data_IF_269881008378
#
_entry.id   IF_269881008378
#
_cell.length_a   1.000
_cell.length_b   1.000
_cell.length_c   1.000
_cell.angle_alpha   90.00
_cell.angle_beta   90.00
_cell.angle_gamma   90.00
#
_symmetry.space_group_name_H-M   'P 1'
#
loop_
_entity.id
_entity.type
_entity.pdbx_description
1 polymer ?
#
# COMPACT_ATOMS: atom_id res chain seq x y z
N UNK A 1 -66.95 5.28 41.30
CA UNK A 1 -66.25 5.56 40.44
C UNK A 1 -66.24 4.79 39.11
N UNK A 2 -67.32 5.68 38.08
CA UNK A 2 -66.20 6.49 37.14
C UNK A 2 -65.23 5.47 36.24
N UNK A 3 -64.50 5.47 35.31
CA UNK A 3 -64.94 5.22 33.86
C UNK A 3 -63.88 4.49 32.86
N UNK A 4 -64.02 3.71 32.07
CA UNK A 4 -64.40 3.73 30.85
C UNK A 4 -63.44 3.74 29.71
N UNK A 5 -63.56 3.30 28.74
CA UNK A 5 -62.59 3.54 27.35
C UNK A 5 -61.34 3.29 27.42
N UNK A 6 -60.43 2.14 26.57
CA UNK A 6 -60.30 1.71 25.13
C UNK A 6 -59.64 2.82 24.82
N UNK A 7 -59.08 2.03 23.50
CA UNK A 7 -58.73 2.55 21.91
C UNK A 7 -57.46 2.39 21.47
N UNK A 8 -56.53 1.91 20.95
CA UNK A 8 -55.63 2.39 19.91
C UNK A 8 -54.57 2.58 20.19
N UNK A 9 -53.20 1.93 20.26
CA UNK A 9 -52.92 2.55 18.88
C UNK A 9 -51.71 1.40 18.31
N UNK A 10 -51.98 1.33 17.42
CA UNK A 10 -51.02 -0.25 16.85
C UNK A 10 -49.47 1.02 16.28
N UNK A 11 -48.99 0.51 16.44
CA UNK A 11 -47.41 0.18 15.97
C UNK A 11 -47.09 -0.64 15.12
N UNK A 12 -47.54 -0.90 13.83
CA UNK A 12 -46.72 -1.85 12.74
C UNK A 12 -45.30 -1.18 12.62
N UNK A 13 -44.35 -1.35 13.18
CA UNK A 13 -43.18 -1.10 11.89
C UNK A 13 -42.24 -2.33 11.53
N UNK A 14 -42.55 -2.61 10.10
CA UNK A 14 -42.34 -3.55 9.09
C UNK A 14 -40.59 -3.04 8.60
N UNK A 15 -39.60 -3.49 9.57
CA UNK A 15 -38.58 -3.25 8.87
C UNK A 15 -37.82 -4.00 7.88
N UNK A 16 -38.38 -4.56 6.49
CA UNK A 16 -37.71 -4.98 5.79
C UNK A 16 -36.47 -4.71 5.25
N UNK A 17 -35.40 -4.94 5.96
CA UNK A 17 -33.61 -4.54 5.57
C UNK A 17 -33.20 -5.25 5.08
N UNK A 18 -33.34 -6.33 4.28
CA UNK A 18 -32.61 -7.42 3.30
C UNK A 18 -31.10 -6.29 2.81
N UNK A 19 -30.00 -5.98 3.86
CA UNK A 19 -28.98 -5.12 3.40
C UNK A 19 -28.88 -6.34 2.24
N UNK A 20 -29.04 -6.43 0.75
CA UNK A 20 -27.94 -7.14 0.01
C UNK A 20 -26.77 -6.08 -0.36
N UNK A 21 -25.57 -6.85 0.81
CA UNK A 21 -24.42 -6.55 0.55
C UNK A 21 -24.36 -7.14 -1.16
N UNK A 22 -24.49 -6.76 -1.85
CA UNK A 22 -23.71 -7.12 -3.24
C UNK A 22 -22.18 -7.58 -3.03
N UNK A 23 -22.05 -8.83 -3.29
CA UNK A 23 -20.42 -8.74 -3.11
C UNK A 23 -20.36 -8.66 -4.95
N UNK A 24 -19.64 -7.20 -4.69
CA UNK A 24 -19.09 -6.81 -5.67
C UNK A 24 -17.80 -7.88 -5.81
N UNK A 25 -17.50 -8.11 -7.25
CA UNK A 25 -16.34 -9.08 -7.17
C UNK A 25 -15.26 -8.19 -7.23
N UNK A 26 -14.72 -8.43 -5.94
CA UNK A 26 -12.92 -7.91 -5.76
C UNK A 26 -12.57 -7.83 -6.53
N UNK A 27 -12.58 -7.34 -8.07
CA UNK A 27 -11.68 -6.92 -8.90
C UNK A 27 -10.52 -6.09 -8.46
N UNK A 28 -9.24 -6.27 -7.34
CA UNK A 28 -8.61 -5.42 -6.91
C UNK A 28 -8.18 -4.54 -7.31
N UNK A 29 -9.29 -3.34 -6.76
CA UNK A 29 -9.13 -1.55 -6.95
C UNK A 29 -7.95 -1.20 -6.16
N UNK A 30 -6.82 -0.90 -6.83
CA UNK A 30 -6.00 -0.56 -6.28
C UNK A 30 -6.18 0.72 -4.67
N UNK A 31 -5.77 0.11 -3.97
CA UNK A 31 -6.23 0.66 -2.69
C UNK A 31 -4.42 0.64 -1.74
N UNK A 32 -4.60 1.70 -1.40
CA UNK A 32 -2.99 1.90 -0.34
C UNK A 32 -3.43 2.61 1.58
N UNK A 33 -3.70 2.43 2.39
CA UNK A 33 -4.03 2.95 3.25
C UNK A 33 -2.24 3.25 4.80
N UNK A 34 -2.22 3.82 4.98
CA UNK A 34 -1.12 4.02 5.86
C UNK A 34 -0.08 5.16 5.99
N UNK A 35 1.20 5.56 6.44
CA UNK A 35 2.23 6.66 6.14
C UNK A 35 3.29 6.19 6.28
N UNK A 36 3.99 6.97 6.06
CA UNK A 36 5.55 7.04 6.03
C UNK A 36 5.82 8.27 6.68
N UNK A 37 6.67 8.06 7.76
CA UNK A 37 7.00 8.94 8.45
C UNK A 37 8.99 9.28 8.14
N UNK A 38 9.13 10.25 8.25
CA UNK A 38 10.53 10.96 8.05
C UNK A 38 10.61 12.05 8.86
N UNK A 39 11.91 12.00 9.78
CA UNK A 39 12.29 12.97 10.08
C UNK A 39 11.00 13.73 11.59
N UNK A 40 9.94 12.59 12.06
CA UNK A 40 8.98 13.15 12.16
C UNK A 40 7.62 13.54 11.65
N UNK A 41 8.02 14.03 10.48
CA UNK A 41 6.55 14.13 9.46
C UNK A 41 6.35 13.00 8.86
N UNK A 42 4.80 13.06 9.13
CA UNK A 42 4.24 11.71 8.43
C UNK A 42 3.63 12.01 7.38
N UNK A 43 3.52 11.64 5.69
CA UNK A 43 3.08 11.46 4.87
C UNK A 43 2.22 10.43 4.56
N UNK A 44 0.79 11.05 4.00
CA UNK A 44 -0.28 9.97 4.12
C UNK A 44 -0.19 8.92 2.92
N UNK A 45 0.27 8.14 2.85
CA UNK A 45 0.02 7.24 2.10
C UNK A 45 -1.01 6.78 1.08
N UNK A 46 -1.78 6.98 -0.03
CA UNK A 46 -3.00 6.62 -0.62
C UNK A 46 -2.70 6.17 -2.07
N UNK A 47 -1.96 5.79 -2.84
CA UNK A 47 -1.47 4.93 -3.97
C UNK A 47 -0.55 4.10 -3.70
N UNK A 48 -1.22 3.05 -4.81
CA UNK A 48 -0.14 1.85 -4.73
C UNK A 48 -0.26 1.62 -6.45
N UNK A 49 1.00 1.34 -6.44
CA UNK A 49 1.32 0.50 -8.54
C UNK A 49 2.10 -1.17 -7.81
N UNK A 50 1.79 -2.05 -8.72
CA UNK A 50 2.27 -3.51 -8.70
C UNK A 50 2.72 -3.61 -10.14
N UNK A 51 4.01 -4.72 -9.89
CA UNK A 51 4.30 -4.44 -11.52
C UNK A 51 5.75 -6.36 -11.02
N UNK A 52 4.86 -7.09 -12.54
CA UNK A 52 6.21 -8.31 -12.10
C UNK A 52 7.24 -7.31 -13.14
N UNK A 53 8.66 -8.30 -12.68
CA UNK A 53 9.88 -8.49 -13.23
C UNK A 53 10.57 -9.48 -13.79
N UNK A 54 11.73 -9.53 -13.77
CA UNK A 54 12.24 -10.80 -13.80
C UNK A 54 12.94 -11.09 -12.56
N UNK A 55 12.88 -12.57 -11.64
CA UNK A 55 13.31 -12.77 -10.71
C UNK A 55 14.54 -12.47 -10.33
N UNK A 56 15.35 -11.73 -9.29
CA UNK A 56 16.27 -11.71 -8.85
C UNK A 56 17.45 -13.07 -8.91
N UNK A 57 16.83 -13.88 -7.99
CA UNK A 57 17.55 -15.22 -7.66
C UNK A 57 17.86 -16.34 -8.48
N UNK A 58 16.39 -16.15 -8.89
CA UNK A 58 16.26 -17.06 -9.82
C UNK A 58 15.00 -16.64 -11.40
N UNK A 59 15.95 -16.30 -12.11
CA UNK A 59 15.17 -15.94 -13.31
C UNK A 59 14.13 -16.46 -14.02
N UNK A 60 13.75 -17.96 -13.63
CA UNK A 60 12.89 -18.36 -14.23
C UNK A 60 11.42 -18.57 -13.19
N UNK A 61 11.44 -17.14 -12.32
CA UNK A 61 11.09 -16.90 -11.02
C UNK A 61 10.42 -15.27 -11.87
N UNK A 62 9.29 -15.14 -11.32
CA UNK A 62 8.67 -13.29 -10.94
C UNK A 62 8.99 -13.05 -9.84
N UNK A 63 9.70 -12.14 -9.53
CA UNK A 63 9.58 -10.73 -8.95
C UNK A 63 8.56 -9.43 -8.90
N UNK A 64 7.72 -9.29 -7.50
CA UNK A 64 6.94 -8.20 -7.51
C UNK A 64 7.70 -6.94 -7.16
N UNK A 65 7.42 -5.70 -7.82
CA UNK A 65 7.67 -4.47 -7.62
C UNK A 65 6.60 -3.76 -6.93
N UNK A 66 6.13 -3.13 -5.66
CA UNK A 66 5.26 -2.52 -5.18
C UNK A 66 5.82 -0.99 -4.96
N UNK A 67 4.89 -0.49 -5.54
CA UNK A 67 5.25 1.29 -5.45
C UNK A 67 4.21 1.91 -4.34
N UNK A 68 4.73 2.30 -3.69
CA UNK A 68 3.32 2.77 -2.29
C UNK A 68 3.61 4.78 -2.41
N UNK A 69 2.91 5.15 -2.27
CA UNK A 69 3.47 6.63 -2.73
C UNK A 69 1.84 7.53 -2.20
N UNK A 70 2.67 9.17 -1.62
CA UNK A 70 1.70 9.98 -0.93
C UNK A 70 0.77 10.48 -2.17
N UNK A 71 1.07 10.33 -3.38
CA UNK A 71 0.24 11.08 -4.37
C UNK A 71 0.76 10.20 -5.47
N UNK A 72 -0.12 10.71 -6.41
CA UNK A 72 -0.14 9.64 -7.85
C UNK A 72 1.12 9.88 -8.86
N UNK A 73 1.45 8.89 -9.10
CA UNK A 73 3.08 9.07 -9.95
C UNK A 73 2.91 8.63 -11.63
N UNK A 74 3.15 9.62 -12.69
CA UNK A 74 2.87 9.24 -13.50
C UNK A 74 2.85 7.81 -14.22
N UNK A 75 2.60 7.83 -15.22
CA UNK A 75 2.26 6.23 -15.51
C UNK A 75 4.05 5.57 -16.41
N UNK A 76 4.47 6.60 -17.36
CA UNK A 76 6.11 6.45 -17.38
C UNK A 76 6.91 6.48 -16.72
N UNK A 77 6.89 6.52 -15.37
CA UNK A 77 7.50 7.08 -14.08
C UNK A 77 7.63 5.82 -13.27
N UNK A 78 5.94 4.88 -13.22
CA UNK A 78 6.42 3.92 -12.01
C UNK A 78 7.16 2.88 -12.30
N UNK A 79 7.65 2.38 -13.98
CA UNK A 79 8.47 1.37 -14.12
C UNK A 79 9.80 2.39 -13.66
N UNK A 80 10.27 3.53 -13.76
CA UNK A 80 11.46 4.37 -14.78
C UNK A 80 12.26 4.28 -13.48
N UNK A 81 13.33 4.02 -12.97
CA UNK A 81 13.71 4.62 -11.49
C UNK A 81 14.18 5.98 -11.61
N UNK A 82 14.63 6.34 -12.70
CA UNK A 82 15.21 7.71 -12.99
C UNK A 82 14.14 8.64 -12.95
N UNK A 83 13.10 8.96 -13.57
CA UNK A 83 11.99 9.68 -13.32
C UNK A 83 11.60 9.60 -12.56
N UNK A 84 10.96 8.41 -11.53
CA UNK A 84 10.69 8.06 -9.87
C UNK A 84 11.73 8.96 -9.18
N UNK A 85 12.93 9.22 -9.23
CA UNK A 85 13.76 9.75 -8.73
C UNK A 85 13.88 11.01 -8.88
N UNK A 86 13.29 11.69 -9.93
CA UNK A 86 13.13 13.27 -9.93
C UNK A 86 11.79 13.78 -9.27
N UNK A 87 10.96 13.05 -9.29
CA UNK A 87 9.76 13.15 -8.56
C UNK A 87 10.21 13.23 -7.30
N UNK A 88 10.72 12.32 -6.59
CA UNK A 88 10.93 12.37 -5.27
C UNK A 88 11.92 13.05 -4.88
N UNK A 89 13.14 13.72 -5.69
CA UNK A 89 14.12 15.06 -5.32
C UNK A 89 13.38 16.34 -5.70
N UNK A 90 12.56 16.43 -6.20
CA UNK A 90 11.26 17.77 -6.02
C UNK A 90 10.45 17.36 -5.23
N UNK A 91 10.05 16.54 -4.42
CA UNK A 91 9.37 16.82 -2.93
C UNK A 91 7.93 16.42 -3.73
N UNK A 92 7.64 16.20 -4.96
CA UNK A 92 6.56 15.71 -5.70
C UNK A 92 5.52 14.65 -5.22
N UNK A 93 6.53 13.62 -4.74
CA UNK A 93 5.60 12.49 -4.00
C UNK A 93 6.86 11.87 -3.46
N UNK A 94 6.16 10.90 -1.98
CA UNK A 94 7.09 10.55 -1.01
C UNK A 94 7.02 9.00 -1.42
N UNK A 95 7.85 7.68 -1.23
CA UNK A 95 7.16 6.83 -1.69
C UNK A 95 8.51 5.40 -0.95
N UNK A 96 7.83 4.78 -0.51
CA UNK A 96 8.13 3.58 -0.11
C UNK A 96 7.79 2.59 -1.21
N UNK A 97 9.01 2.01 -2.26
CA UNK A 97 9.22 0.39 -3.10
C UNK A 97 9.95 -0.50 -2.48
N UNK A 98 9.46 -1.55 -2.72
CA UNK A 98 9.47 -2.75 -2.48
C UNK A 98 9.71 -3.59 -3.45
N UNK A 99 10.61 -4.58 -3.71
CA UNK A 99 11.01 -5.72 -4.29
C UNK A 99 10.60 -6.91 -3.57
N UNK A 100 9.70 -7.69 -3.90
CA UNK A 100 9.17 -9.04 -3.11
C UNK A 100 9.77 -9.90 -4.26
N UNK A 101 10.04 -11.27 -3.89
CA UNK A 101 10.41 -12.22 -4.39
C UNK A 101 9.26 -13.31 -4.45
N UNK A 102 9.50 -14.30 -5.25
CA UNK A 102 8.23 -15.55 -5.27
C UNK A 102 8.16 -16.44 -3.92
N UNK A 103 9.22 -15.98 -2.83
CA UNK A 103 9.08 -16.84 -1.28
C UNK A 103 7.98 -15.37 -0.62
N UNK A 104 7.94 -13.97 -1.00
CA UNK A 104 7.31 -13.07 -0.37
C UNK A 104 8.44 -12.66 0.29
N UNK A 105 9.55 -12.95 0.07
CA UNK A 105 10.80 -11.86 0.96
C UNK A 105 10.24 -10.47 0.68
N UNK A 106 10.91 -9.46 1.22
CA UNK A 106 11.58 -8.10 0.42
C UNK A 106 13.11 -8.06 -0.04
N UNK A 107 13.41 -8.53 -0.86
CA UNK A 107 14.68 -8.55 -1.09
C UNK A 107 15.76 -7.10 -1.14
N UNK A 108 14.25 -6.01 -1.78
CA UNK A 108 15.35 -4.82 -1.70
C UNK A 108 14.14 -3.70 -1.42
N UNK A 109 14.57 -2.87 -1.06
CA UNK A 109 13.54 -1.20 -0.97
C UNK A 109 14.03 -0.11 -1.29
N UNK A 110 13.04 0.75 -1.06
CA UNK A 110 14.24 2.16 -1.52
C UNK A 110 12.60 2.93 -0.92
N UNK A 111 13.13 3.73 0.08
CA UNK A 111 12.19 5.14 0.83
C UNK A 111 12.79 6.27 0.10
N UNK A 112 11.98 6.89 -0.75
CA UNK A 112 12.01 7.83 -1.17
C UNK A 112 11.08 9.23 -0.55
N UNK A 113 12.32 9.99 -0.29
CA UNK A 113 11.86 11.72 0.66
C UNK A 113 13.00 12.42 0.30
N UNK A 114 12.47 13.60 0.26
CA UNK A 114 13.72 14.64 -0.25
C UNK A 114 14.92 14.85 1.04
N UNK A 115 14.32 14.51 1.88
CA UNK A 115 15.50 14.09 3.82
C UNK A 115 16.82 13.67 3.05
N UNK A 116 16.71 12.40 2.47
CA UNK A 116 17.22 11.76 2.41
C UNK A 116 18.36 12.32 1.07
N UNK A 117 18.13 13.10 0.16
CA UNK A 117 18.47 13.47 -0.99
C UNK A 117 18.02 12.90 -2.32
N UNK A 118 18.64 12.73 -3.59
CA UNK A 118 18.26 12.41 -4.73
C UNK A 118 18.29 10.74 -5.12
N UNK A 119 19.33 10.24 -4.04
CA UNK A 119 19.72 8.88 -4.02
C UNK A 119 18.04 8.10 -3.22
N UNK A 120 17.77 8.38 -2.37
CA UNK A 120 16.96 8.14 -1.03
C UNK A 120 17.33 7.69 -0.51
N UNK A 121 16.82 6.28 0.32
CA UNK A 121 17.44 5.47 1.29
C UNK A 121 16.96 3.78 0.27
N UNK A 122 17.67 3.22 0.44
CA UNK A 122 17.95 2.30 -0.93
C UNK A 122 18.81 0.96 -0.38
N UNK A 123 18.60 -0.34 -0.62
CA UNK A 123 19.10 -1.65 -0.50
C UNK A 123 18.50 -2.67 -0.05
N UNK A 124 19.14 -3.77 -0.06
CA UNK A 124 19.02 -4.74 0.56
C UNK A 124 18.52 -4.93 2.42
N UNK A 125 17.67 -5.56 2.67
CA UNK A 125 17.92 -5.22 4.40
C UNK A 125 16.59 -6.23 4.64
N UNK A 126 16.72 -7.24 6.33
CA UNK A 126 15.69 -7.77 6.65
C UNK A 126 14.77 -6.47 7.44
N UNK A 127 14.96 -5.70 7.96
CA UNK A 127 14.12 -4.68 8.68
C UNK A 127 13.00 -4.28 7.78
N UNK A 128 12.72 -4.17 6.42
CA UNK A 128 11.31 -4.18 5.71
C UNK A 128 10.78 -5.14 5.32
N UNK A 129 9.80 -5.56 5.83
CA UNK A 129 8.80 -6.68 5.66
C UNK A 129 7.51 -6.24 5.39
N UNK A 130 7.14 -7.37 4.39
CA UNK A 130 5.85 -7.93 3.81
C UNK A 130 4.88 -8.71 4.49
N UNK A 131 4.18 -8.55 4.87
CA UNK A 131 3.00 -9.61 4.97
C UNK A 131 2.18 -10.04 4.36
N UNK A 132 2.10 -11.02 3.51
CA UNK A 132 1.52 -10.99 2.40
C UNK A 132 -0.13 -11.92 2.79
N UNK A 133 -1.27 -11.25 2.79
CA UNK A 133 -2.84 -11.70 2.36
C UNK A 133 -2.98 -12.49 0.99
N UNK A 134 -2.38 -11.38 -0.06
CA UNK A 134 -2.50 -11.98 -1.40
C UNK A 134 -1.64 -12.27 -2.27
N UNK A 135 -0.69 -13.04 -3.07
CA UNK A 135 0.17 -13.42 -3.52
C UNK A 135 0.07 -14.30 -4.57
N UNK A 136 -0.68 -14.16 -5.78
CA UNK A 136 -1.23 -14.79 -6.46
C UNK A 136 -0.63 -14.82 -7.65
N UNK A 137 0.52 -13.99 -8.57
CA UNK A 137 0.99 -13.86 -9.75
C UNK A 137 -0.17 -12.69 -10.56
N UNK A 138 -1.32 -12.17 -10.23
CA UNK A 138 -2.13 -11.42 -10.69
C UNK A 138 -2.55 -10.39 -9.50
N UNK A 139 -2.58 -10.09 -8.38
CA UNK A 139 -2.95 -9.32 -7.53
C UNK A 139 -2.01 -9.31 -6.05
N UNK A 140 -1.81 -8.31 -5.27
CA UNK A 140 -0.53 -8.82 -4.31
C UNK A 140 -1.68 -7.45 -3.59
N UNK A 141 -1.85 -8.03 -2.19
CA UNK A 141 -2.35 -7.50 -1.20
C UNK A 141 -1.28 -7.81 0.37
N UNK A 142 -1.58 -6.89 1.31
CA UNK A 142 -0.80 -7.29 2.72
C UNK A 142 -0.55 -5.85 3.41
N UNK A 143 0.33 -5.88 4.45
CA UNK A 143 1.32 -4.76 5.34
C UNK A 143 2.74 -4.50 4.25
N UNK A 144 3.04 -3.54 4.27
CA UNK A 144 4.23 -3.13 4.06
C UNK A 144 4.84 -2.25 5.51
N UNK A 145 5.75 -3.01 5.97
CA UNK A 145 6.24 -2.08 7.68
C UNK A 145 7.78 -2.07 7.08
N UNK A 146 8.54 -1.29 8.11
CA UNK A 146 9.57 -1.56 9.00
C UNK A 146 9.06 -1.87 10.56
N UNK A 147 10.56 -3.35 10.74
CA UNK A 147 10.24 -3.54 12.07
C UNK A 147 10.16 -2.78 13.23
N UNK A 148 10.84 -1.80 12.79
CA UNK A 148 10.53 -0.60 14.09
C UNK A 148 11.32 0.91 13.77
N UNK A 149 11.32 1.59 14.34
CA UNK A 149 12.43 2.57 13.93
C UNK A 149 13.66 2.22 13.53
N UNK A 150 13.82 2.89 11.93
CA UNK A 150 15.27 2.84 11.28
C UNK A 150 15.80 4.64 11.09
N UNK A 151 16.72 4.32 10.58
CA UNK A 151 17.77 5.11 10.15
C UNK A 151 18.48 5.33 8.85
N UNK A 152 18.04 6.19 8.23
CA UNK A 152 18.68 6.19 6.69
C UNK A 152 20.83 6.69 6.76
N UNK A 153 21.44 6.60 5.66
CA UNK A 153 22.73 6.65 5.47
C UNK A 153 23.06 7.93 6.28
N UNK A 154 21.93 8.90 5.88
CA UNK A 154 22.56 10.11 6.77
C UNK A 154 21.72 10.40 8.07
N UNK A 155 21.81 9.52 9.25
CA UNK A 155 21.08 9.44 10.30
C UNK A 155 19.96 10.22 10.46
N UNK A 156 18.89 10.04 9.12
CA UNK A 156 17.67 10.52 9.00
C UNK A 156 16.67 9.31 9.84
N UNK A 157 15.69 9.55 11.03
CA UNK A 157 14.68 8.58 11.54
C UNK A 157 13.87 8.63 10.24
N UNK A 158 13.54 7.09 10.57
CA UNK A 158 12.32 7.09 9.55
C UNK A 158 11.60 5.31 9.87
N UNK A 159 10.05 5.78 9.94
CA UNK A 159 9.08 4.31 9.59
C UNK A 159 7.74 4.59 8.76
N UNK A 160 7.63 3.63 8.61
CA UNK A 160 6.35 3.05 8.04
C UNK A 160 5.26 2.00 7.91
N UNK A 161 3.29 2.06 7.54
CA UNK A 161 3.20 0.98 7.82
C UNK A 161 2.00 1.27 7.06
N UNK A 162 2.03 0.65 6.32
CA UNK A 162 0.76 0.37 4.95
C UNK A 162 0.27 -0.61 5.22
N UNK A 163 -1.13 -0.42 4.86
CA UNK A 163 -1.78 -2.10 4.14
C UNK A 163 -2.28 -1.70 2.88
N UNK A 164 -1.86 -2.13 1.52
CA UNK A 164 -2.55 -2.17 0.29
C UNK A 164 -3.31 -3.53 -0.50
N UNK A 165 -3.83 -3.39 -1.14
CA UNK A 165 -3.69 -4.06 -2.54
C UNK A 165 -3.95 -3.59 -3.93
N UNK A 166 -3.28 -4.45 -4.79
CA UNK A 166 -3.25 -4.02 -6.39
C UNK A 166 -3.20 -5.12 -6.91
N UNK A 167 -3.83 -4.81 -7.91
CA UNK A 167 -3.13 -5.60 -9.54
C UNK A 167 -1.67 -5.15 -9.97
N UNK A 168 -1.00 -6.75 -10.42
CA UNK A 168 0.35 -6.89 -10.59
C UNK A 168 0.17 -6.52 -12.27
N UNK A 169 0.93 -5.72 -12.82
CA UNK A 169 0.54 -5.24 -14.20
C UNK A 169 2.07 -6.27 -14.92
N UNK A 170 1.51 -7.00 -16.03
CA UNK A 170 2.73 -8.01 -16.79
C UNK A 170 4.34 -7.13 -16.61
N UNK A 171 5.10 -7.85 -16.79
CA UNK A 171 6.31 -7.96 -17.58
C UNK A 171 6.36 -7.09 -18.76
N UNK A 172 7.38 -5.73 -18.80
CA UNK A 172 7.21 -4.95 -19.87
C UNK A 172 8.13 -6.05 -20.69
#
# INVERSE_FOLDING_TARGET
MREKIVCKHAVKILVLGLAAWWMLPAAAQNRAEGKLDVDGKPVAITQVYAYAKEGFFDKKKQDVVVLLCDGAVPAPAVRDVFAYKDLIATGKVHCVRQTIDADKQVINFDVGHQRFGSMGENGGSTEHVFEAQTFDGKTIAGRARTKGPQKSFKDVPYTYDITFSAAIEPKK
#
